data_IF_342908207667
#
_entry.id   IF_342908207667
#
_cell.length_a   1.000
_cell.length_b   1.000
_cell.length_c   1.000
_cell.angle_alpha   90.00
_cell.angle_beta   90.00
_cell.angle_gamma   90.00
#
_symmetry.space_group_name_H-M   'P 1'
#
loop_
_entity.id
_entity.type
_entity.pdbx_description
1 polymer ?
#
# COMPACT_ATOMS: atom_id res chain seq x y z
N UNK A 1 -2.42 3.62 10.85
CA UNK A 1 -2.03 2.75 10.79
C UNK A 1 -1.17 2.47 11.37
N UNK A 2 0.22 2.22 10.48
CA UNK A 2 1.76 2.33 10.82
C UNK A 2 2.55 2.61 12.01
N UNK A 3 1.56 4.15 11.97
CA UNK A 3 2.26 4.87 13.11
C UNK A 3 1.83 4.32 14.30
N UNK A 4 0.48 4.27 14.83
CA UNK A 4 0.38 3.48 15.68
C UNK A 4 0.72 1.84 15.98
N UNK A 5 1.38 1.37 14.89
CA UNK A 5 2.13 -0.07 14.64
C UNK A 5 3.32 0.30 15.16
N UNK A 6 3.87 0.71 15.10
CA UNK A 6 5.64 1.41 15.91
C UNK A 6 5.52 1.29 17.16
N UNK A 7 4.77 1.61 17.75
CA UNK A 7 4.60 2.02 18.94
C UNK A 7 4.35 0.63 19.77
N UNK A 8 3.46 -0.46 19.07
CA UNK A 8 3.35 -1.46 19.77
C UNK A 8 4.07 -2.60 19.14
N UNK A 9 5.17 -2.19 18.30
CA UNK A 9 5.60 -3.56 17.30
C UNK A 9 6.89 -4.60 18.17
N UNK A 10 6.55 -5.53 17.84
CA UNK A 10 7.44 -6.60 18.78
C UNK A 10 8.86 -7.44 17.74
N UNK A 11 9.95 -7.86 18.13
CA UNK A 11 10.35 -8.60 17.23
C UNK A 11 10.01 -9.42 16.05
N UNK A 12 9.02 -10.42 16.82
CA UNK A 12 8.38 -11.32 15.88
C UNK A 12 7.49 -10.83 15.00
N UNK A 13 6.99 -9.28 14.96
CA UNK A 13 6.44 -8.79 14.28
C UNK A 13 7.44 -8.47 12.68
N UNK A 14 8.59 -7.69 13.04
CA UNK A 14 9.51 -7.46 11.89
C UNK A 14 10.09 -8.82 11.64
N UNK A 15 10.51 -9.96 12.34
CA UNK A 15 10.98 -11.16 11.62
C UNK A 15 10.03 -11.82 10.39
N UNK A 16 8.38 -11.33 10.96
CA UNK A 16 7.32 -12.07 9.69
C UNK A 16 7.47 -11.43 8.85
N UNK A 17 7.09 -9.20 9.26
CA UNK A 17 7.15 -8.53 7.73
C UNK A 17 8.83 -8.77 6.67
N UNK A 18 9.72 -9.23 7.36
CA UNK A 18 10.66 -9.34 6.82
C UNK A 18 10.93 -10.66 5.70
N UNK A 19 10.15 -11.54 6.51
CA UNK A 19 9.72 -12.98 5.17
C UNK A 19 8.81 -12.57 4.31
N UNK A 20 7.97 -11.29 4.56
CA UNK A 20 6.31 -11.33 3.39
C UNK A 20 7.74 -10.65 2.85
N UNK A 21 8.13 -9.37 2.89
CA UNK A 21 9.28 -8.81 2.02
C UNK A 21 9.96 -9.42 0.86
N UNK A 22 10.87 -11.03 1.37
CA UNK A 22 11.42 -11.29 0.53
C UNK A 22 10.79 -11.92 -0.45
N UNK A 23 9.24 -12.30 -0.15
CA UNK A 23 8.33 -12.92 -1.32
C UNK A 23 8.40 -11.95 -2.22
N UNK A 24 8.26 -10.91 -1.64
CA UNK A 24 7.69 -9.68 -2.38
C UNK A 24 8.74 -9.57 -3.27
N UNK A 25 10.10 -9.68 -3.47
CA UNK A 25 10.95 -9.59 -4.18
C UNK A 25 11.19 -11.08 -5.35
N UNK A 26 10.29 -11.86 -5.47
CA UNK A 26 10.67 -13.35 -6.16
C UNK A 26 9.11 -12.93 -6.71
N UNK A 27 7.88 -11.98 -6.47
CA UNK A 27 6.88 -11.72 -7.31
C UNK A 27 7.35 -9.96 -7.67
N UNK A 28 8.51 -9.84 -7.76
CA UNK A 28 8.53 -8.29 -7.92
C UNK A 28 7.66 -7.77 -8.71
N UNK A 29 6.98 -6.46 -9.32
CA UNK A 29 6.27 -6.08 -10.65
C UNK A 29 4.90 -7.07 -10.75
N UNK A 30 5.01 -7.90 -9.62
CA UNK A 30 3.37 -8.50 -10.13
C UNK A 30 2.41 -7.65 -9.45
N UNK A 31 1.02 -7.81 -10.13
CA UNK A 31 0.22 -7.30 -10.06
C UNK A 31 -0.90 -7.92 -8.66
N UNK A 32 -1.42 -7.38 -8.04
CA UNK A 32 -2.21 -7.19 -6.86
C UNK A 32 -1.82 -8.73 -6.15
N UNK A 33 -0.94 -9.00 -5.34
CA UNK A 33 0.00 -9.71 -5.24
C UNK A 33 -0.45 -9.86 -3.64
N UNK A 34 -0.57 -11.31 -3.12
CA UNK A 34 -0.96 -11.88 -1.90
C UNK A 34 -0.14 -11.40 -0.91
N UNK A 35 1.41 -11.02 -1.32
CA UNK A 35 2.53 -10.81 -0.48
C UNK A 35 1.57 -9.34 0.13
N UNK A 36 1.27 -8.42 -0.64
CA UNK A 36 1.21 -7.12 -0.36
C UNK A 36 -0.12 -6.80 1.08
N UNK A 37 -1.28 -7.50 0.36
CA UNK A 37 -2.40 -8.31 1.70
C UNK A 37 -1.73 -8.40 2.82
N UNK A 38 -0.50 -9.09 2.84
CA UNK A 38 -0.06 -9.88 4.01
C UNK A 38 1.03 -9.17 4.88
N UNK A 39 1.24 -8.56 4.48
CA UNK A 39 2.28 -6.99 4.57
C UNK A 39 1.05 -6.03 5.20
N UNK A 40 0.62 -5.85 4.87
CA UNK A 40 -0.42 -4.48 5.75
C UNK A 40 -1.30 -4.85 6.47
N UNK A 41 -1.95 -6.68 6.52
CA UNK A 41 -2.59 -7.16 7.51
C UNK A 41 -1.44 -7.44 8.74
N UNK A 42 -0.31 -7.40 8.64
CA UNK A 42 0.66 -8.14 9.54
C UNK A 42 0.97 -6.67 10.10
N UNK A 43 1.03 -5.61 9.65
CA UNK A 43 1.19 -4.51 10.26
C UNK A 43 -0.20 -3.82 11.55
N UNK A 44 -1.24 -4.33 10.11
CA UNK A 44 -2.05 -4.30 11.18
C UNK A 44 -2.16 -4.66 12.72
N UNK A 45 -2.17 -5.80 12.42
CA UNK A 45 -1.95 -6.94 13.83
C UNK A 45 -1.47 -6.65 14.76
N UNK A 46 0.37 -5.97 14.18
CA UNK A 46 1.04 -5.21 15.47
C UNK A 46 0.88 -4.25 16.09
N UNK A 47 -0.33 -3.33 15.73
CA UNK A 47 -1.02 -2.59 16.34
C UNK A 47 -1.67 -3.39 17.88
N UNK A 48 -1.62 -4.48 18.14
CA UNK A 48 -2.85 -5.20 18.86
C UNK A 48 -4.47 -4.64 19.47
N UNK A 49 -5.00 -4.65 17.83
CA UNK A 49 -6.29 -3.98 17.99
C UNK A 49 -6.71 -5.37 17.02
N UNK A 50 -7.44 -5.69 17.44
CA UNK A 50 -7.76 -7.06 16.45
C UNK A 50 -9.31 -6.40 15.31
N UNK A 51 -10.07 -5.29 16.13
CA UNK A 51 -11.00 -4.84 15.37
C UNK A 51 -10.17 -3.84 13.97
N UNK A 52 -9.19 -3.63 14.17
CA UNK A 52 -8.46 -3.07 13.16
C UNK A 52 -7.94 -3.62 12.26
N UNK A 53 -7.27 -5.11 12.45
CA UNK A 53 -6.84 -5.64 11.67
C UNK A 53 -7.79 -6.46 11.09
N UNK A 54 -9.21 -6.58 11.78
CA UNK A 54 -10.29 -7.19 10.56
C UNK A 54 -11.04 -6.17 9.63
N UNK A 55 -10.73 -4.88 10.11
CA UNK A 55 -11.40 -3.65 9.15
C UNK A 55 -10.24 -3.67 8.00
N UNK A 56 -9.01 -3.79 7.92
CA UNK A 56 -8.03 -3.56 7.04
C UNK A 56 -8.10 -4.93 5.89
N UNK A 57 -8.09 -6.51 6.44
CA UNK A 57 -8.66 -7.52 5.71
C UNK A 57 -9.60 -7.88 5.32
N UNK A 58 -11.01 -7.14 5.66
CA UNK A 58 -11.87 -6.96 5.18
C UNK A 58 -12.41 -5.85 3.82
N UNK A 59 -11.67 -4.70 3.77
CA UNK A 59 -11.23 -3.51 2.82
C UNK A 59 -10.58 -4.77 2.02
N UNK A 60 -9.15 -5.20 2.02
CA UNK A 60 -8.78 -6.24 1.29
C UNK A 60 -10.02 -7.12 0.42
N UNK A 61 -10.75 -7.98 0.98
CA UNK A 61 -11.76 -8.67 0.45
C UNK A 61 -12.57 -8.19 -0.05
N UNK A 62 -12.77 -6.67 0.00
CA UNK A 62 -13.86 -5.60 -0.86
C UNK A 62 -13.33 -5.68 -1.85
N UNK A 63 -11.90 -5.36 -2.08
CA UNK A 63 -10.92 -4.99 -2.96
C UNK A 63 -10.61 -5.96 -4.23
N UNK A 64 -11.05 -7.48 -3.84
CA UNK A 64 -10.65 -8.61 -4.56
C UNK A 64 -11.78 -9.27 -5.58
N UNK A 65 -13.15 -8.62 -4.54
CA UNK A 65 -14.19 -8.81 -5.13
C UNK A 65 -14.70 -7.81 -6.20
N UNK A 66 -14.25 -6.41 -5.87
CA UNK A 66 -14.71 -5.34 -6.38
C UNK A 66 -14.76 -5.58 -8.21
N UNK A 67 -15.89 -5.70 -9.00
CA UNK A 67 -15.39 -5.31 -10.56
C UNK A 67 -15.01 -4.25 -11.15
N UNK A 68 -14.96 -3.02 -10.79
CA UNK A 68 -14.34 -2.00 -10.90
C UNK A 68 -12.97 -2.24 -10.66
N UNK A 69 -12.38 -2.48 -9.90
CA UNK A 69 -10.94 -2.82 -9.25
C UNK A 69 -10.45 -3.96 -10.25
N UNK A 70 -11.10 -5.02 -10.62
CA UNK A 70 -10.51 -6.11 -11.25
C UNK A 70 -10.70 -5.67 -13.01
N UNK A 71 -11.26 -4.95 -12.99
CA UNK A 71 -11.75 -4.02 -14.68
C UNK A 71 -10.31 -2.80 -14.57
N UNK A 72 -10.13 -2.15 -13.85
CA UNK A 72 -8.88 -1.61 -13.92
C UNK A 72 -7.91 -2.40 -14.09
N UNK A 73 -7.57 -3.33 -13.56
CA UNK A 73 -6.35 -3.67 -13.15
C UNK A 73 -5.84 -4.37 -14.51
N UNK A 74 -6.86 -5.48 -15.25
CA UNK A 74 -6.90 -5.75 -16.64
C UNK A 74 -6.12 -5.10 -17.67
N UNK A 75 -6.50 -3.38 -17.46
CA UNK A 75 -6.40 -2.31 -18.53
C UNK A 75 -4.70 -1.98 -18.22
N UNK A 76 -4.07 -2.08 -17.43
CA UNK A 76 -3.22 -1.55 -16.44
C UNK A 76 -1.90 -2.53 -17.43
N UNK A 77 -1.35 -2.25 -18.55
CA UNK A 77 0.21 -2.57 -18.90
C UNK A 77 1.20 -3.20 -17.76
N UNK A 78 1.67 -4.24 -17.92
CA UNK A 78 2.48 -4.84 -16.86
C UNK A 78 3.86 -4.01 -16.79
N UNK A 79 4.33 -3.24 -17.89
CA UNK A 79 5.63 -2.22 -18.15
C UNK A 79 4.86 -1.19 -17.09
N UNK A 80 3.84 -0.72 -16.68
CA UNK A 80 3.34 0.52 -15.76
C UNK A 80 3.73 0.04 -14.26
N UNK A 81 3.49 -0.90 -13.92
CA UNK A 81 4.13 -1.20 -12.99
C UNK A 81 5.09 -1.20 -12.32
N UNK A 82 5.35 -0.61 -11.27
CA UNK A 82 6.19 0.06 -10.47
C UNK A 82 7.12 -0.65 -9.18
N UNK A 83 7.82 -1.75 -9.20
CA UNK A 83 8.18 -2.02 -7.68
C UNK A 83 7.95 -1.22 -6.46
N UNK A 84 7.00 -1.98 -5.68
CA UNK A 84 6.74 -1.55 -4.18
C UNK A 84 7.84 -1.85 -3.55
N UNK A 85 8.79 -2.70 -3.37
CA UNK A 85 9.27 -3.30 -2.33
C UNK A 85 10.28 -2.33 -2.17
N UNK A 86 10.60 -0.76 -2.58
CA UNK A 86 11.73 0.12 -2.01
C UNK A 86 10.65 0.88 -1.00
N UNK A 87 9.51 0.63 -1.55
CA UNK A 87 8.62 1.37 -0.15
C UNK A 87 8.42 0.70 1.14
N UNK A 88 8.48 -0.48 0.73
CA UNK A 88 8.04 -1.48 1.76
C UNK A 88 9.23 -1.65 3.09
N UNK A 89 10.38 -1.37 2.25
CA UNK A 89 11.34 -1.38 2.77
C UNK A 89 11.82 -0.32 3.89
N UNK A 90 11.39 1.00 3.21
CA UNK A 90 11.36 2.26 4.18
C UNK A 90 10.26 2.33 5.44
N UNK A 91 9.00 1.69 4.98
CA UNK A 91 8.42 1.53 5.77
C UNK A 91 8.87 0.34 7.51
N UNK A 92 9.31 -0.64 6.50
CA UNK A 92 9.97 -1.99 7.38
C UNK A 92 11.25 -1.02 8.31
N UNK A 93 12.14 -0.45 7.76
CA UNK A 93 13.51 0.47 8.47
C UNK A 93 12.72 1.51 9.54
N UNK A 94 11.71 2.19 9.19
CA UNK A 94 11.09 2.82 10.06
C UNK A 94 10.21 2.26 10.85
N UNK A 95 9.77 1.16 10.83
CA UNK A 95 9.21 0.21 12.06
C UNK A 95 10.08 -0.92 12.90
N UNK A 96 11.19 -0.92 12.62
CA UNK A 96 12.13 -1.47 13.15
C UNK A 96 12.75 -0.23 13.90
N UNK A 97 12.80 0.50 13.43
CA UNK A 97 13.70 1.67 14.86
C UNK A 97 12.54 2.64 15.86
N UNK A 98 11.29 1.59 15.63
CA UNK A 98 10.04 2.18 16.51
C UNK A 98 9.84 3.59 16.61
N UNK A 99 9.93 4.17 15.09
CA UNK A 99 9.68 5.20 14.86
C UNK A 99 8.15 5.85 14.10
N UNK A 100 6.93 6.14 15.01
CA UNK A 100 5.98 6.14 14.99
C UNK A 100 5.85 7.33 13.28
N UNK A 101 6.55 8.67 13.76
CA UNK A 101 6.20 9.36 12.90
C UNK A 101 6.90 9.15 11.49
N UNK A 102 8.14 8.19 11.23
CA UNK A 102 8.70 8.50 9.73
C UNK A 102 7.97 6.79 9.54
N UNK A 103 7.33 5.95 10.21
CA UNK A 103 6.20 4.42 9.77
C UNK A 103 5.45 4.92 9.39
N UNK A 104 4.30 6.46 9.73
CA UNK A 104 3.16 7.24 8.80
C UNK A 104 3.48 8.18 7.69
N UNK A 105 4.91 8.72 7.69
CA UNK A 105 5.07 9.19 6.86
C UNK A 105 5.27 8.10 5.32
N UNK A 106 6.07 7.39 5.80
CA UNK A 106 6.53 6.10 4.87
C UNK A 106 5.34 5.45 4.26
N UNK A 107 4.55 4.92 5.27
CA UNK A 107 2.97 4.57 4.58
C UNK A 107 2.47 5.41 3.70
N UNK A 108 2.39 6.52 4.10
CA UNK A 108 1.40 7.70 3.48
C UNK A 108 2.51 8.24 2.11
N UNK A 109 3.65 7.75 1.72
CA UNK A 109 4.63 7.93 0.69
C UNK A 109 4.24 6.59 -0.93
N UNK A 110 3.75 5.36 0.22
CA UNK A 110 3.73 4.03 -0.58
C UNK A 110 2.27 4.51 -1.11
N UNK A 111 1.28 5.15 0.05
CA UNK A 111 0.26 5.22 -1.01
C UNK A 111 -0.05 6.34 -2.01
N UNK A 112 0.65 7.38 -1.82
CA UNK A 112 1.02 8.32 -3.31
C UNK A 112 1.47 7.65 -3.91
N UNK A 113 2.69 6.94 -3.66
CA UNK A 113 3.28 6.16 -5.24
C UNK A 113 2.19 5.33 -5.87
N UNK A 114 1.87 4.52 -5.05
CA UNK A 114 0.53 3.22 -5.80
C UNK A 114 -0.56 4.14 -6.02
N UNK A 115 -0.83 5.43 -5.63
CA UNK A 115 -2.21 6.41 -6.28
C UNK A 115 -1.36 6.58 -7.54
N UNK A 116 0.01 7.36 -7.84
CA UNK A 116 0.22 7.94 -8.51
C UNK A 116 0.47 7.28 -9.98
N UNK A 117 1.00 5.65 -9.70
CA UNK A 117 1.23 4.61 -10.86
C UNK A 117 0.12 3.81 -11.39
N UNK A 118 -1.03 4.08 -10.33
CA UNK A 118 -2.64 3.71 -11.04
C UNK A 118 -3.06 5.07 -11.91
N UNK A 119 -2.82 6.12 -11.54
CA UNK A 119 -3.25 7.05 -12.29
C UNK A 119 -2.53 6.94 -13.31
N UNK A 120 -1.04 7.08 -13.73
CA UNK A 120 -0.31 7.15 -14.99
C UNK A 120 -0.44 5.98 -15.65
N UNK A 121 -0.94 4.92 -15.16
CA UNK A 121 -1.35 3.40 -15.80
C UNK A 121 -2.89 3.47 -16.31
N UNK A 122 -3.13 4.12 -15.92
CA UNK A 122 -4.93 4.28 -16.65
C UNK A 122 -4.80 5.69 -17.68
N UNK A 123 -3.91 6.80 -17.89
CA UNK A 123 -4.24 7.76 -17.88
C UNK A 123 -4.06 7.43 -20.26
N UNK A 124 -3.31 6.62 -20.63
CA UNK A 124 -3.53 5.85 -21.77
C UNK A 124 -5.12 5.38 -22.10
N UNK A 125 -5.92 5.06 -21.67
CA UNK A 125 -6.84 4.42 -21.79
C UNK A 125 -7.90 5.12 -21.84
N UNK A 126 -7.87 6.77 -21.14
CA UNK A 126 -8.91 7.35 -21.29
C UNK A 126 -8.44 8.76 -22.00
N UNK A 127 -9.57 8.19 -23.17
CA UNK A 127 -9.73 9.73 -24.05
C UNK A 127 -10.51 10.79 -23.54
N UNK A 128 -10.26 10.65 -22.05
CA UNK A 128 -11.39 11.59 -21.28
C UNK A 128 -10.01 12.59 -19.84
N UNK A 129 -9.46 13.44 -20.70
CA UNK A 129 -8.69 14.59 -20.08
C UNK A 129 -9.61 15.86 -19.11
N UNK A 130 -10.86 14.87 -18.98
CA UNK A 130 -11.49 15.73 -17.80
C UNK A 130 -11.46 15.62 -16.02
N UNK A 131 -11.09 14.24 -15.78
CA UNK A 131 -11.02 13.76 -14.46
C UNK A 131 -9.65 13.80 -13.93
N UNK A 132 -8.19 14.38 -14.71
CA UNK A 132 -7.19 14.71 -14.19
C UNK A 132 -7.24 15.79 -13.51
N UNK A 133 -7.84 17.01 -13.36
CA UNK A 133 -8.02 18.14 -12.97
C UNK A 133 -9.07 17.98 -11.00
N UNK A 134 -9.78 16.68 -11.30
CA UNK A 134 -10.63 16.60 -9.99
C UNK A 134 -9.84 15.97 -9.08
N UNK A 135 -9.00 15.67 -9.20
CA UNK A 135 -7.98 14.82 -8.12
C UNK A 135 -6.01 15.64 -7.81
N UNK A 136 -6.52 15.93 -8.46
CA UNK A 136 -4.57 16.72 -8.78
C UNK A 136 -4.76 17.86 -7.39
N UNK A 137 -5.32 18.37 -6.50
CA UNK A 137 -5.49 19.42 -5.33
C UNK A 137 -5.83 18.76 -4.16
N UNK A 138 -4.90 18.81 -3.47
CA UNK A 138 -5.45 18.60 -1.83
C UNK A 138 -6.44 19.65 -1.37
N UNK A 139 -7.94 19.09 -1.15
CA UNK A 139 -9.01 20.42 -0.22
C UNK A 139 -8.61 21.07 0.99
N UNK A 140 -7.21 20.36 1.40
CA UNK A 140 -7.10 20.41 3.00
C UNK A 140 -5.84 21.93 3.29
N UNK A 141 -5.35 22.04 1.80
CA UNK A 141 -4.35 23.72 1.93
C UNK A 141 -4.88 24.40 1.35
N UNK A 142 -5.64 25.17 1.86
CA UNK A 142 -6.26 26.59 1.56
C UNK A 142 -4.77 27.59 1.66
N UNK A 143 -4.55 28.11 0.92
CA UNK A 143 -3.87 29.59 0.53
C UNK A 143 -3.72 30.53 1.71
#
# INVERSE_FOLDING_TARGET
MAEFAATQIRPQDIVALLAIQEKARQEDHARDSRWDMEFHVRIAQATQNSALAAIVEKMWRHRLHNPYWLKLHEHIDARHITSWCDDHDQILKALMRKDPAASKLAMWQHLENTKQMLFDATADDFEFNVDRYMFAENPVILP
#
